data_IF_327010289371
#
_entry.id   IF_327010289371
#
_cell.length_a   1.000
_cell.length_b   1.000
_cell.length_c   1.000
_cell.angle_alpha   90.00
_cell.angle_beta   90.00
_cell.angle_gamma   90.00
#
_symmetry.space_group_name_H-M   'P 1'
#
loop_
_entity.id
_entity.type
_entity.pdbx_description
1 polymer ?
#
# COMPACT_ATOMS: atom_id res chain seq x y z
N UNK A 1 0.16 -12.91 -8.44
CA UNK A 1 1.59 -12.08 -8.99
C UNK A 1 2.29 -10.89 -9.18
N UNK A 2 1.92 -9.90 -8.93
CA UNK A 2 2.60 -8.52 -8.15
C UNK A 2 2.98 -8.10 -6.72
N UNK A 3 2.25 -9.03 -6.36
CA UNK A 3 2.03 -8.98 -4.67
C UNK A 3 2.91 -9.61 -4.21
N UNK A 4 2.99 -11.13 -4.82
CA UNK A 4 4.36 -12.26 -4.26
C UNK A 4 5.66 -11.84 -4.75
N UNK A 5 5.98 -11.04 -6.03
CA UNK A 5 7.57 -10.49 -6.29
C UNK A 5 7.50 -9.36 -5.13
N UNK A 6 6.40 -8.66 -4.61
CA UNK A 6 7.25 -7.51 -3.61
C UNK A 6 7.05 -8.12 -1.92
N UNK A 7 7.06 -8.89 -2.15
CA UNK A 7 6.90 -9.67 -0.67
C UNK A 7 8.11 -10.53 -0.56
N UNK A 8 8.79 -11.05 -1.98
CA UNK A 8 10.00 -11.68 -2.55
C UNK A 8 11.04 -10.30 -1.92
N UNK A 9 10.53 -9.08 -2.14
CA UNK A 9 11.63 -7.66 -2.34
C UNK A 9 11.85 -7.82 -0.99
N UNK A 10 10.72 -7.49 -0.07
CA UNK A 10 10.47 -7.43 1.61
C UNK A 10 11.53 -8.27 2.56
N UNK A 11 11.68 -9.81 2.03
CA UNK A 11 12.38 -10.51 2.38
C UNK A 11 14.04 -10.48 2.84
N UNK A 12 14.30 -9.49 1.31
CA UNK A 12 15.52 -9.05 1.43
C UNK A 12 15.81 -7.78 1.93
N UNK A 13 14.63 -6.66 2.21
CA UNK A 13 14.64 -5.11 2.75
C UNK A 13 13.33 -5.22 3.45
N UNK A 14 13.12 -6.23 4.45
CA UNK A 14 12.26 -5.62 5.72
C UNK A 14 11.93 -4.38 6.42
N UNK A 15 10.54 -4.30 6.15
CA UNK A 15 10.13 -2.84 6.48
C UNK A 15 10.19 -1.63 5.65
N UNK A 16 10.85 -2.10 4.26
CA UNK A 16 10.62 -0.88 3.04
C UNK A 16 9.17 -0.90 2.91
N UNK A 17 9.09 0.84 3.72
CA UNK A 17 8.19 1.43 2.79
C UNK A 17 7.53 1.56 1.70
N UNK A 18 8.60 1.80 0.63
CA UNK A 18 7.63 1.74 -0.70
C UNK A 18 7.44 0.57 -1.15
N UNK A 19 7.46 -0.35 -0.94
CA UNK A 19 7.04 -1.82 -0.93
C UNK A 19 5.64 -1.96 -0.32
N UNK A 20 5.74 -1.63 0.69
CA UNK A 20 4.60 -1.56 1.55
C UNK A 20 3.44 -1.22 1.06
N UNK A 21 3.16 0.61 0.35
CA UNK A 21 2.80 0.97 -0.13
C UNK A 21 2.45 0.06 -1.61
N UNK A 22 2.72 -0.25 -2.39
CA UNK A 22 2.51 -0.79 -3.54
C UNK A 22 2.01 -2.07 -3.15
N UNK A 23 2.12 -3.20 -2.21
CA UNK A 23 1.18 -4.18 -1.42
C UNK A 23 0.25 -3.96 -1.53
N UNK A 24 -0.07 -2.68 -0.56
CA UNK A 24 -1.37 -2.08 0.01
C UNK A 24 -2.11 -1.64 -1.38
N UNK A 25 -1.76 -1.23 -2.54
CA UNK A 25 -2.54 -0.61 -3.52
C UNK A 25 -3.03 -1.90 -4.29
N UNK A 26 -2.05 -3.10 -4.46
CA UNK A 26 -2.49 -4.02 -5.72
C UNK A 26 -3.49 -4.93 -4.79
N UNK A 27 -3.52 -4.61 -2.91
CA UNK A 27 -4.43 -5.64 -2.58
C UNK A 27 -6.11 -4.93 -2.43
N UNK A 28 -5.63 -3.94 -2.84
CA UNK A 28 -7.16 -2.68 -2.61
C UNK A 28 -7.60 -3.08 -4.12
N UNK A 29 -6.62 -3.14 -5.31
CA UNK A 29 -7.12 -3.42 -6.47
C UNK A 29 -7.68 -4.60 -6.96
N UNK A 30 -7.63 -5.75 -5.45
CA UNK A 30 -8.02 -7.11 -5.91
C UNK A 30 -9.24 -7.30 -4.78
N UNK A 31 -9.63 -5.92 -4.02
CA UNK A 31 -10.97 -6.34 -3.10
C UNK A 31 -10.49 -6.58 -2.09
N UNK A 32 -9.34 -6.90 -2.02
CA UNK A 32 -8.68 -7.18 -0.27
C UNK A 32 -8.74 -6.32 0.81
N UNK A 33 -9.59 -5.60 0.79
CA UNK A 33 -9.50 -4.17 2.10
C UNK A 33 -8.84 -4.32 2.86
N UNK A 34 -9.06 -5.32 3.58
CA UNK A 34 -8.38 -5.17 4.77
C UNK A 34 -7.36 -5.43 4.95
N UNK A 35 -6.67 -6.26 3.93
CA UNK A 35 -5.65 -6.39 4.39
C UNK A 35 -4.57 -4.94 3.55
N UNK A 36 -5.27 -4.30 2.35
CA UNK A 36 -4.77 -2.96 2.06
C UNK A 36 -4.69 -2.18 2.95
N UNK A 37 -5.83 -1.68 4.10
CA UNK A 37 -5.96 -0.48 4.98
C UNK A 37 -4.62 -1.76 5.86
N UNK A 38 -4.48 -2.81 6.60
CA UNK A 38 -3.49 -3.06 7.28
C UNK A 38 -1.95 -2.14 6.38
N UNK A 39 -1.40 -2.34 5.62
CA UNK A 39 -0.28 -2.78 4.60
C UNK A 39 -0.45 -0.92 4.77
N UNK A 40 -1.30 -0.69 4.61
CA UNK A 40 -1.25 1.18 4.51
C UNK A 40 -0.94 2.06 5.45
N UNK A 41 -1.58 1.23 6.82
CA UNK A 41 -0.78 1.93 7.70
C UNK A 41 0.03 1.75 8.16
N UNK A 42 0.80 0.48 8.18
CA UNK A 42 2.03 -0.17 8.26
C UNK A 42 3.28 0.99 7.63
N UNK A 43 2.86 1.13 6.36
CA UNK A 43 3.80 2.12 5.25
C UNK A 43 3.82 3.53 5.41
N UNK A 44 2.52 4.08 5.86
CA UNK A 44 2.46 5.33 6.91
C UNK A 44 3.11 5.86 8.02
N UNK A 45 3.22 4.38 8.87
CA UNK A 45 3.87 4.40 10.04
C UNK A 45 5.24 5.13 9.46
N UNK A 46 5.62 3.40 8.85
CA UNK A 46 7.12 3.84 8.15
C UNK A 46 8.12 4.74 7.60
N UNK A 47 7.36 5.78 6.70
CA UNK A 47 7.08 6.69 5.92
C UNK A 47 6.21 7.33 4.94
N UNK A 48 5.47 8.52 5.52
CA UNK A 48 4.57 9.12 5.07
C UNK A 48 4.57 9.70 3.88
N UNK A 49 5.98 9.86 3.65
CA UNK A 49 6.43 10.90 2.24
C UNK A 49 6.13 10.41 1.33
N UNK A 50 6.37 8.60 1.15
CA UNK A 50 5.91 7.67 0.14
C UNK A 50 4.73 7.58 -0.21
N UNK A 51 3.22 7.92 0.23
CA UNK A 51 2.01 8.48 -0.19
C UNK A 51 1.42 7.56 -1.44
N UNK A 52 2.64 8.96 -2.33
CA UNK A 52 2.41 9.20 -4.01
C UNK A 52 2.95 7.55 -4.78
N UNK A 53 3.57 6.77 -4.02
CA UNK A 53 3.82 5.32 -4.63
C UNK A 53 2.65 4.26 -4.61
N UNK A 54 1.82 4.57 -3.55
CA UNK A 54 0.40 4.41 -3.43
C UNK A 54 -0.81 4.82 -4.48
N UNK A 55 -0.93 5.99 -4.94
CA UNK A 55 -1.81 7.07 -5.43
C UNK A 55 -1.18 6.70 -6.88
N UNK A 56 -0.12 6.25 -7.19
CA UNK A 56 0.36 6.16 -8.65
C UNK A 56 -0.09 4.75 -9.51
N UNK A 57 -0.80 4.11 -8.20
CA UNK A 57 -1.38 2.47 -8.36
C UNK A 57 -2.48 2.99 -8.45
N UNK A 58 -2.85 3.62 -7.57
CA UNK A 58 -5.13 3.94 -7.36
C UNK A 58 -4.75 5.22 -7.64
N UNK A 59 -4.91 5.45 -8.88
CA UNK A 59 -5.48 7.11 -8.60
C UNK A 59 -6.91 7.70 -8.24
N UNK A 60 -7.57 6.39 -8.31
CA UNK A 60 -9.32 6.85 -7.32
C UNK A 60 -9.21 6.50 -6.43
N UNK A 61 -8.11 6.40 -5.59
CA UNK A 61 -8.54 5.82 -4.21
C UNK A 61 -9.23 6.58 -2.96
N UNK A 62 -9.47 8.04 -3.36
CA UNK A 62 -10.68 9.15 -3.15
C UNK A 62 -11.98 8.54 -3.14
N UNK A 63 -12.18 7.54 -3.96
CA UNK A 63 -13.71 6.69 -3.88
C UNK A 63 -13.99 5.93 -2.54
N UNK A 64 -12.98 5.45 -2.07
CA UNK A 64 -12.87 4.17 -1.00
C UNK A 64 -12.57 5.05 0.24
N UNK A 65 -14.05 5.03 1.17
CA UNK A 65 -13.96 6.37 2.29
C UNK A 65 -12.55 6.07 3.75
N UNK A 66 -12.04 5.18 3.57
CA UNK A 66 -10.85 4.20 4.34
C UNK A 66 -9.76 4.85 4.21
N UNK A 67 -9.57 4.42 2.80
CA UNK A 67 -7.91 5.04 2.12
C UNK A 67 -8.43 6.27 1.79
N UNK A 68 -9.10 6.96 1.75
CA UNK A 68 -9.67 9.10 1.52
C UNK A 68 -8.64 9.01 2.67
N UNK A 69 -9.14 8.49 3.34
CA UNK A 69 -9.20 9.18 5.39
C UNK A 69 -7.41 8.93 5.39
N UNK A 70 -7.01 7.84 5.30
CA UNK A 70 -5.80 7.54 5.53
C UNK A 70 -4.61 8.70 5.02
N UNK A 71 -5.12 9.15 3.71
CA UNK A 71 -4.12 9.30 2.46
C UNK A 71 -4.10 11.02 2.39
N UNK A 72 -5.43 11.41 2.77
CA UNK A 72 -5.46 12.68 3.37
C UNK A 72 -4.82 13.71 4.25
#
# INVERSE_FOLDING_TARGET
QAIQVLEEGLSFLPGNALLTYRIAAYEMKQDNMENAVFNLKKALKADKNLKKEFIKIVPDYMNHNKIAELLS
#
